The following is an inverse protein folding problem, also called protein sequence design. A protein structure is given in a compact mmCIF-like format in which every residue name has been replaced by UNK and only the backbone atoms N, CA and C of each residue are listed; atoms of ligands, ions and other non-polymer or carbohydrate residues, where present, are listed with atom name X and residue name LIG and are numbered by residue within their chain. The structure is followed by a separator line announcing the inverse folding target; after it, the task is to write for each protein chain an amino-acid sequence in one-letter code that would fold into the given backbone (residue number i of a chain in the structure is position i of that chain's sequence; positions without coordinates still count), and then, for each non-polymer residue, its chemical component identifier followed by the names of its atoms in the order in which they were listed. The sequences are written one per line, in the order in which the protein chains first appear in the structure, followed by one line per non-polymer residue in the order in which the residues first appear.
data_IF_347891255629
#
_entry.id   IF_347891255629
#
_cell.length_a   1.000
_cell.length_b   1.000
_cell.length_c   1.000
_cell.angle_alpha   90.00
_cell.angle_beta   90.00
_cell.angle_gamma   90.00
#
_symmetry.space_group_name_H-M   'P 1'
#
loop_
_entity.id
_entity.type
_entity.pdbx_description
1 polymer ?
#
# COMPACT_ATOMS: atom_id res chain seq x y z
N UNK A 1 -13.63 -8.05 11.74
CA UNK A 1 -14.07 -7.85 11.43
C UNK A 1 -13.80 -7.84 10.58
N UNK A 2 -13.76 -7.88 10.42
CA UNK A 2 -13.77 -7.61 10.49
C UNK A 2 -14.54 -7.77 9.08
N UNK A 3 -14.72 -6.85 8.74
CA UNK A 3 -15.34 -6.85 8.02
C UNK A 3 -15.17 -7.47 6.99
N UNK A 4 -14.01 -8.18 6.86
CA UNK A 4 -13.40 -8.42 6.25
C UNK A 4 -13.67 -9.93 7.09
N UNK A 5 -14.56 -10.20 7.40
CA UNK A 5 -14.23 -11.43 7.77
C UNK A 5 -15.41 -12.22 6.99
N UNK A 6 -14.87 -12.31 5.08
CA UNK A 6 -15.16 -13.00 4.04
C UNK A 6 -16.21 -12.99 3.39
N UNK A 7 -17.04 -11.71 3.55
CA UNK A 7 -18.01 -10.81 3.34
C UNK A 7 -17.38 -9.64 2.35
N UNK A 8 -16.46 -9.07 2.27
CA UNK A 8 -15.95 -8.22 1.98
C UNK A 8 -14.92 -8.45 0.66
N UNK A 9 -14.74 -7.35 -0.47
CA UNK A 9 -14.17 -7.75 -1.48
C UNK A 9 -12.77 -7.17 -1.10
N UNK A 10 -11.66 -7.75 -1.66
CA UNK A 10 -10.60 -7.72 -1.45
C UNK A 10 -10.00 -7.36 -2.78
N UNK A 11 -8.72 -6.25 -2.91
CA UNK A 11 -8.00 -5.69 -4.63
C UNK A 11 -7.10 -6.36 -4.06
N UNK A 12 -6.41 -7.55 -5.09
CA UNK A 12 -5.23 -8.25 -5.46
C UNK A 12 -4.41 -7.69 -5.60
N UNK A 13 -3.02 -7.80 -5.11
CA UNK A 13 -1.86 -6.96 -5.63
C UNK A 13 -0.91 -8.00 -5.71
N UNK A 14 0.42 -7.28 -6.73
CA UNK A 14 1.43 -8.15 -6.64
C UNK A 14 2.40 -6.82 -5.70
N UNK A 15 3.05 -7.59 -4.92
CA UNK A 15 3.95 -6.63 -4.20
C UNK A 15 5.47 -7.06 -4.82
N UNK A 16 5.93 -8.56 -5.08
CA UNK A 16 7.04 -8.63 -5.63
C UNK A 16 6.88 -9.83 -6.63
N UNK A 17 7.86 -10.63 -7.37
CA UNK A 17 7.49 -11.70 -7.89
C UNK A 17 7.40 -12.60 -6.95
N UNK A 18 7.37 -12.70 -5.99
CA UNK A 18 6.70 -14.42 -5.39
C UNK A 18 5.93 -13.96 -4.41
N UNK A 19 5.10 -12.47 -4.33
CA UNK A 19 4.19 -12.86 -3.17
C UNK A 19 3.03 -11.60 -3.49
N UNK A 20 1.83 -12.10 -3.25
CA UNK A 20 0.71 -11.09 -3.17
C UNK A 20 0.49 -10.79 -2.24
N UNK A 21 -0.67 -9.99 -2.08
CA UNK A 21 -1.31 -9.25 -1.37
C UNK A 21 -2.79 -9.00 -1.11
N UNK A 22 -3.10 -8.54 -0.17
CA UNK A 22 -4.93 -8.25 -0.80
C UNK A 22 -5.13 -6.85 -0.15
N UNK A 23 -5.67 -6.25 -0.43
CA UNK A 23 -6.51 -4.68 0.45
C UNK A 23 -7.86 -4.77 0.36
N UNK A 24 -8.11 -4.72 1.73
CA UNK A 24 -10.09 -4.41 1.72
C UNK A 24 -10.15 -3.05 0.77
N UNK A 25 -10.74 -3.69 -0.31
CA UNK A 25 -11.35 -2.92 -1.54
C UNK A 25 -12.13 -1.12 -1.15
N UNK A 26 -13.35 -1.27 0.26
CA UNK A 26 -13.11 0.01 0.55
C UNK A 26 -12.54 0.84 1.08
N UNK A 27 -11.30 0.04 1.49
CA UNK A 27 -9.86 1.36 1.92
C UNK A 27 -9.58 2.00 0.47
N UNK A 28 -9.96 1.50 -0.87
CA UNK A 28 -8.97 2.08 -1.61
C UNK A 28 -9.99 3.19 -2.27
N UNK A 29 -9.35 4.40 -2.44
CA UNK A 29 -10.28 5.41 -3.23
C UNK A 29 -9.84 5.98 -4.31
N UNK A 30 -8.53 5.35 -5.29
CA UNK A 30 -8.22 5.01 -6.36
C UNK A 30 -7.19 4.39 -6.67
N UNK A 31 -7.09 3.54 -8.47
CA UNK A 31 -5.75 3.23 -8.79
C UNK A 31 -5.66 3.53 -9.56
N UNK A 32 -4.03 4.22 -9.36
CA UNK A 32 -3.52 5.14 -10.80
C UNK A 32 -2.35 4.43 -11.07
N UNK A 33 -1.56 4.17 -12.33
CA UNK A 33 -0.49 3.93 -13.02
C UNK A 33 0.17 5.11 -13.54
N UNK A 34 0.70 5.75 -12.69
CA UNK A 34 1.81 6.57 -13.20
C UNK A 34 3.27 6.11 -14.22
N UNK A 35 3.11 7.63 -14.39
CA UNK A 35 4.96 7.06 -15.65
C UNK A 35 5.89 6.95 -14.15
N UNK A 36 7.16 5.81 -14.11
CA UNK A 36 8.19 6.31 -13.08
C UNK A 36 8.45 7.55 -12.97
N UNK A 37 8.45 8.24 -14.39
CA UNK A 37 9.54 9.42 -14.53
C UNK A 37 8.52 10.55 -13.59
N UNK A 38 7.46 10.12 -13.22
CA UNK A 38 6.09 11.00 -12.79
C UNK A 38 6.72 10.93 -11.11
N UNK A 39 7.47 9.77 -10.44
CA UNK A 39 7.89 10.24 -8.94
C UNK A 39 9.26 10.53 -9.02
N UNK A 40 8.96 11.55 -7.81
CA UNK A 40 10.26 12.20 -7.43
C UNK A 40 10.40 11.84 -5.71
N UNK A 41 11.45 12.01 -5.62
CA UNK A 41 12.55 11.73 -4.31
C UNK A 41 12.69 12.88 -4.05
N UNK A 42 12.16 13.30 -2.67
CA UNK A 42 12.97 14.15 -1.49
C UNK A 42 13.57 13.62 -0.35
N UNK A 43 14.60 13.45 0.04
CA UNK A 43 15.42 12.51 1.08
C UNK A 43 15.01 11.50 0.60
N UNK A 44 14.64 10.26 1.72
CA UNK A 44 14.20 9.05 1.43
C UNK A 44 12.88 9.01 1.19
N UNK A 45 11.84 9.90 1.34
CA UNK A 45 10.51 9.86 0.17
C UNK A 45 10.44 10.02 -0.88
N UNK A 46 9.64 9.04 -1.35
CA UNK A 46 9.06 9.19 -3.12
C UNK A 46 7.80 9.67 -3.22
N UNK A 47 7.61 10.81 -3.98
CA UNK A 47 6.37 11.23 -3.97
C UNK A 47 5.77 11.90 -5.36
N UNK A 48 4.71 12.16 -5.55
CA UNK A 48 4.19 12.47 -6.90
C UNK A 48 2.98 13.46 -6.75
N UNK A 49 3.06 14.01 -7.82
CA UNK A 49 2.15 15.28 -8.27
C UNK A 49 0.62 14.46 -8.66
N UNK A 50 -0.28 14.93 -7.32
CA UNK A 50 -1.76 14.65 -7.81
C UNK A 50 -2.51 15.01 -7.07
N UNK A 51 -3.26 15.70 -8.40
CA UNK A 51 -4.93 16.57 -8.26
C UNK A 51 -4.42 18.11 -7.44
N UNK A 52 -3.17 18.46 -8.22
CA UNK A 52 -2.56 19.63 -7.51
C UNK A 52 -2.10 19.39 -5.75
N UNK A 53 -1.85 18.61 -5.16
CA UNK A 53 -1.17 18.22 -4.09
C UNK A 53 0.04 17.12 -3.97
N UNK A 54 0.34 17.10 -2.81
CA UNK A 54 1.71 15.99 -2.92
C UNK A 54 1.01 14.94 -2.43
N UNK A 55 1.32 13.63 -3.46
CA UNK A 55 1.00 12.54 -2.71
C UNK A 55 2.35 11.82 -2.27
N UNK A 56 2.19 11.14 -0.67
CA UNK A 56 3.53 10.47 0.08
C UNK A 56 3.04 8.80 -0.69
N UNK A 57 4.00 8.38 -1.36
CA UNK A 57 4.15 7.15 -1.78
C UNK A 57 4.65 6.13 -0.39
N UNK A 58 4.40 4.88 -0.29
CA UNK A 58 4.79 3.31 0.26
C UNK A 58 5.30 2.68 -0.46
N UNK A 59 6.49 2.35 -0.37
CA UNK A 59 6.74 0.98 -0.83
C UNK A 59 6.43 0.09 -0.32
N UNK A 60 5.10 -0.69 -0.72
CA UNK A 60 4.80 -1.81 0.35
C UNK A 60 6.07 -2.80 0.42
N UNK A 61 6.32 -3.52 -0.20
CA UNK A 61 7.52 -4.24 -0.67
C UNK A 61 8.50 -3.95 1.01
N UNK A 62 8.96 -2.48 0.77
CA UNK A 62 9.80 -2.25 1.83
C UNK A 62 9.45 -2.26 2.93
N UNK A 63 7.77 -1.53 3.15
CA UNK A 63 7.62 -1.29 4.64
C UNK A 63 7.18 -2.37 5.23
N UNK A 64 6.75 -3.64 4.40
CA UNK A 64 6.09 -4.89 5.62
C UNK A 64 7.48 -5.70 5.09
N UNK A 65 8.92 -5.30 5.11
CA UNK A 65 9.50 -6.13 5.47
C UNK A 65 9.83 -7.29 4.36
N UNK A 66 9.18 -6.98 2.87
CA UNK A 66 9.47 -7.81 1.50
C UNK A 66 10.81 -7.31 0.74
N UNK A 67 11.14 -8.42 0.05
CA UNK A 67 12.23 -8.23 -0.86
C UNK A 67 11.19 -7.31 -1.63
N UNK A 68 12.41 -5.97 -2.28
CA UNK A 68 12.02 -5.27 -3.45
C UNK A 68 12.46 -5.64 -4.77
N UNK A 69 11.97 -5.68 -5.87
CA UNK A 69 12.30 -5.42 -7.16
C UNK A 69 12.30 -4.19 -7.66
N UNK A 70 13.53 -3.72 -8.72
CA UNK A 70 12.83 -2.68 -9.37
C UNK A 70 11.57 -2.81 -10.35
N UNK A 71 11.31 -0.85 -9.68
CA UNK A 71 9.91 -0.95 -10.14
C UNK A 71 10.00 -1.29 -12.25
N UNK A 72 9.02 -1.59 -13.02
CA UNK A 72 8.92 -1.46 -13.96
C UNK A 72 7.77 -0.95 -14.56
N UNK A 73 7.40 -0.40 -13.43
CA UNK A 73 5.69 0.47 -13.71
C UNK A 73 5.34 0.90 -12.54
N UNK A 74 4.39 2.46 -12.37
CA UNK A 74 4.15 2.95 -11.40
C UNK A 74 3.04 2.80 -10.74
N UNK A 75 2.53 1.78 -10.42
CA UNK A 75 1.01 0.90 -10.02
C UNK A 75 1.05 1.74 -8.68
N UNK A 76 -0.21 2.93 -8.23
CA UNK A 76 0.03 2.73 -6.62
C UNK A 76 -1.65 2.45 -6.56
N UNK A 77 -2.14 2.25 -5.24
CA UNK A 77 -3.45 2.28 -4.74
C UNK A 77 -3.51 3.04 -3.50
N UNK A 78 -4.30 4.37 -4.08
CA UNK A 78 -4.40 5.31 -3.04
C UNK A 78 -5.13 5.16 -1.85
N UNK A 79 -5.04 5.26 -1.02
CA UNK A 79 -5.63 4.84 0.25
C UNK A 79 -5.98 6.07 1.30
N UNK A 80 -6.84 5.90 2.23
CA UNK A 80 -7.12 7.09 3.18
C UNK A 80 -8.67 7.94 2.79
N UNK A 81 -8.62 9.47 3.72
CA UNK A 81 -9.54 10.13 3.56
C UNK A 81 -9.50 11.51 3.33
N UNK A 82 -10.26 12.18 2.68
CA UNK A 82 -10.56 13.39 2.22
C UNK A 82 -8.37 14.12 2.28
N UNK A 83 -7.70 15.21 2.98
CA UNK A 83 -6.57 15.53 2.66
C UNK A 83 -5.40 14.61 3.05
N UNK A 84 -5.93 13.36 3.39
CA UNK A 84 -5.11 12.65 4.32
C UNK A 84 -4.74 11.25 3.63
N UNK A 85 -4.25 11.56 2.37
CA UNK A 85 -4.05 10.55 1.62
C UNK A 85 -2.89 9.48 1.11
N UNK A 86 -2.20 8.47 0.78
CA UNK A 86 -1.25 8.12 0.72
C UNK A 86 -1.29 7.00 -0.42
N UNK A 87 -0.55 6.96 -1.19
CA UNK A 87 -0.26 5.97 -2.22
C UNK A 87 0.54 4.83 -2.11
N UNK A 88 -0.05 3.56 -1.94
CA UNK A 88 0.71 1.95 -1.81
C UNK A 88 1.40 2.06 -2.98
N UNK A 89 2.50 1.65 -3.06
CA UNK A 89 3.07 1.78 -4.82
C UNK A 89 3.77 -0.26 -4.19
N UNK A 90 3.08 -0.50 -5.68
CA UNK A 90 3.29 -1.97 -5.63
C UNK A 90 3.39 -2.22 -7.01
N UNK A 91 4.26 -3.65 -7.16
CA UNK A 91 4.60 -4.09 -8.74
C UNK A 91 3.39 -4.20 -9.72
N UNK A 92 2.28 -4.88 -9.06
CA UNK A 92 0.80 -4.63 -10.07
C UNK A 92 -0.15 -4.80 -9.40
N UNK A 93 -1.45 -4.42 -10.15
CA UNK A 93 -2.70 -4.62 -9.56
C UNK A 93 -3.10 -5.64 -10.42
N UNK A 94 -4.47 -7.08 -10.21
CA UNK A 94 -4.19 -8.39 -10.67
C UNK A 94 -5.44 -8.30 -10.30
N UNK A 95 -6.57 -8.41 -9.66
CA UNK A 95 -8.17 -8.69 -9.65
C UNK A 95 -9.03 -8.19 -8.08
N UNK A 96 -9.71 -8.30 -8.09
CA UNK A 96 -10.61 -8.58 -7.15
C UNK A 96 -11.35 -9.62 -6.77
N UNK A 97 -11.89 -10.31 -5.26
CA UNK A 97 -11.98 -11.38 -5.20
C UNK A 97 -12.70 -11.33 -3.69
N UNK A 98 -13.67 -12.10 -3.40
CA UNK A 98 -14.20 -11.67 -2.24
C UNK A 98 -14.04 -13.45 -1.17
N UNK A 99 -13.02 -14.42 -2.81
CA UNK A 99 -12.54 -15.65 -1.89
C UNK A 99 -11.76 -16.23 -0.78
N UNK A 100 -11.43 -15.63 0.14
CA UNK A 100 -10.37 -15.55 0.88
C UNK A 100 -10.78 -16.61 1.66
N UNK A 101 -9.80 -17.74 2.38
CA UNK A 101 -9.81 -18.57 2.84
C UNK A 101 -9.03 -18.74 4.08
N UNK A 102 -9.17 -19.80 4.73
CA UNK A 102 -7.81 -20.39 5.49
C UNK A 102 -6.74 -19.41 6.06
N UNK A 103 -7.50 -18.33 6.40
CA UNK A 103 -7.09 -17.10 7.29
C UNK A 103 -6.61 -16.84 8.80
N UNK A 104 -4.71 -17.26 8.80
CA UNK A 104 -4.84 -17.31 9.76
C UNK A 104 -3.67 -15.91 10.67
N UNK A 105 -4.13 -15.60 11.44
CA UNK A 105 -3.58 -14.06 12.00
C UNK A 105 -1.56 -14.12 12.04
N UNK A 106 -1.27 -12.51 11.65
CA UNK A 106 0.23 -12.83 11.87
C UNK A 106 0.52 -12.18 13.04
N UNK A 107 1.16 -12.30 14.28
CA UNK A 107 1.92 -10.96 14.92
C UNK A 107 3.43 -10.71 15.07
N UNK A 108 3.17 -9.46 15.51
CA UNK A 108 4.88 -8.82 15.07
C UNK A 108 5.37 -9.02 13.78
N UNK A 109 4.78 -8.74 12.55
CA UNK A 109 4.78 -8.35 11.23
C UNK A 109 4.12 -6.73 11.04
N UNK A 110 4.81 -5.64 10.95
CA UNK A 110 4.32 -4.87 10.98
C UNK A 110 4.15 -4.34 9.96
N UNK A 111 2.41 -3.77 8.96
CA UNK A 111 1.65 -3.95 8.11
C UNK A 111 1.36 -5.53 7.42
N UNK A 112 1.13 -6.27 7.92
CA UNK A 112 0.45 -7.72 8.01
C UNK A 112 -0.50 -7.99 8.82
N UNK A 113 -1.61 -8.10 8.99
CA UNK A 113 -2.75 -8.42 9.35
C UNK A 113 -3.15 -10.62 9.88
N UNK A 114 -2.38 -10.90 8.43
CA UNK A 114 -2.79 -12.29 8.41
C UNK A 114 -2.14 -12.65 7.01
N UNK A 115 -2.56 -14.08 7.24
CA UNK A 115 -2.27 -14.62 5.80
C UNK A 115 -3.87 -15.07 5.53
N UNK A 116 -3.71 -15.70 3.71
CA UNK A 116 -4.87 -16.32 3.85
C UNK A 116 -4.52 -16.89 2.52
N UNK A 117 -6.03 -17.59 1.70
CA UNK A 117 -5.73 -18.11 0.23
C UNK A 117 -6.31 -18.19 -0.55
N UNK A 118 -6.11 -17.36 -1.72
CA UNK A 118 -7.57 -16.76 -2.81
C UNK A 118 -7.09 -17.42 -3.86
N UNK A 119 -7.44 -18.28 -4.44
CA UNK A 119 -7.38 -18.94 -5.63
C UNK A 119 -6.54 -20.32 -5.91
N UNK A 120 -5.82 -20.96 -4.49
CA UNK A 120 -4.89 -22.21 -4.53
C UNK A 120 -3.49 -21.09 -3.97
N UNK A 121 -3.50 -19.63 -3.73
CA UNK A 121 -2.16 -19.16 -3.31
C UNK A 121 -2.37 -18.45 -2.32
N UNK A 122 -1.12 -18.61 -1.28
CA UNK A 122 -1.45 -17.95 -0.23
C UNK A 122 -0.98 -16.18 -0.42
N UNK A 123 -1.89 -15.51 0.10
CA UNK A 123 -1.85 -13.54 -0.06
C UNK A 123 -1.41 -13.56 1.46
N UNK A 124 -1.08 -12.11 1.55
CA UNK A 124 -0.78 -11.33 2.57
C UNK A 124 -1.62 -10.66 3.06
N UNK A 125 -2.88 -10.49 3.67
CA UNK A 125 -3.87 -9.42 4.12
C UNK A 125 -2.34 -8.22 4.62
N UNK A 126 -2.84 -7.32 4.03
CA UNK A 126 -2.12 -5.88 4.13
C UNK A 126 -2.88 -5.05 5.82
N UNK A 127 -2.21 -4.65 5.97
CA UNK A 127 -3.20 -3.61 7.50
C UNK A 127 -2.76 -2.34 6.97
N UNK A 128 -3.94 -1.34 6.40
CA UNK A 128 -4.12 -0.32 5.21
C UNK A 128 -3.97 0.66 6.78
N UNK A 129 -4.11 0.33 7.94
CA UNK A 129 -4.25 1.33 8.58
C UNK A 129 -2.74 1.82 9.29
N UNK A 130 -2.03 0.44 9.24
CA UNK A 130 -0.52 0.86 9.84
C UNK A 130 0.10 1.48 8.37
N UNK A 131 -0.38 0.90 7.37
CA UNK A 131 0.40 1.56 5.77
C UNK A 131 0.33 3.33 5.66
N UNK A 132 -1.18 3.53 6.31
CA UNK A 132 -1.40 5.17 5.73
C UNK A 132 -1.14 5.53 7.33
N UNK A 133 -0.77 5.01 8.21
CA UNK A 133 0.22 5.72 9.33
C UNK A 133 1.34 5.87 8.96
N UNK A 134 2.22 4.93 8.60
CA UNK A 134 3.98 5.52 8.17
C UNK A 134 3.28 6.38 7.05
N UNK A 135 2.64 6.05 5.96
CA UNK A 135 2.58 7.48 5.36
C UNK A 135 2.61 8.99 5.37
N UNK A 136 1.81 8.74 6.31
CA UNK A 136 1.38 9.88 6.77
C UNK A 136 2.45 10.33 7.59
N UNK A 137 3.29 9.28 8.42
CA UNK A 137 4.45 9.70 9.23
C UNK A 137 5.43 10.74 8.51
N UNK A 138 5.51 10.19 7.28
CA UNK A 138 6.59 10.45 6.07
C UNK A 138 6.57 11.40 5.60
N UNK A 139 5.10 11.95 5.75
CA UNK A 139 4.76 13.69 5.31
C UNK A 139 4.98 14.52 6.44
N UNK A 140 4.67 14.05 7.49
CA UNK A 140 5.11 15.02 8.33
C UNK A 140 6.42 15.30 9.31
N UNK A 141 7.09 14.36 8.73
CA UNK A 141 8.72 14.41 9.21
C UNK A 141 9.23 15.37 8.17
N UNK A 142 8.78 14.83 6.91
CA UNK A 142 8.87 15.89 5.88
C UNK A 142 8.49 17.79 6.30
N UNK A 143 7.49 17.91 6.46
CA UNK A 143 7.47 19.14 6.66
C UNK A 143 8.11 19.39 8.07
N UNK A 144 8.00 18.95 9.22
CA UNK A 144 9.05 19.47 9.87
C UNK A 144 10.12 19.72 9.36
N UNK A 145 10.80 18.84 9.01
CA UNK A 145 11.99 19.46 8.71
C UNK A 145 12.90 20.44 7.62
N UNK A 146 11.37 20.83 7.26
CA UNK A 146 11.56 22.21 5.84
C UNK A 146 11.30 23.12 7.07
N UNK A 147 10.41 23.06 8.16
CA UNK A 147 10.01 23.97 9.11
C UNK A 147 11.62 24.05 10.21
N UNK A 148 12.06 23.40 10.05
CA UNK A 148 13.41 23.49 11.35
C UNK A 148 14.73 24.52 9.90
N UNK A 149 14.66 23.79 8.89
CA UNK A 149 15.63 24.20 8.15
C UNK A 149 15.27 25.82 7.55
N UNK A 150 14.16 26.28 8.14
CA UNK A 150 13.62 27.71 7.75
C UNK A 150 14.07 28.55 9.13
#
# INVERSE_FOLDING_TARGET
ALANDGTGQLLIVQVNSDVRAAVPLDCVKRLEEFSLKEIERVGKSAVIQYRGSILQLVDVAATVGMSREPWTSGHVVVVGNGDSLVGLQVQGILDVSSELSAVKPVAGKPGITSYGVIQGKVIALLDVAHLLTHGLELTDSRVGFEQAGA
#
